data_IF_743354483412
#
_entry.id   IF_743354483412
#
_cell.length_a   1.000
_cell.length_b   1.000
_cell.length_c   1.000
_cell.angle_alpha   90.00
_cell.angle_beta   90.00
_cell.angle_gamma   90.00
#
_symmetry.space_group_name_H-M   'P 1'
#
loop_
_entity.id
_entity.type
_entity.pdbx_description
1 polymer ?
#
# COMPACT_ATOMS: atom_id res chain seq x y z
N UNK A 1 -19.48 11.13 -19.66
CA UNK A 1 -20.58 11.04 -19.49
C UNK A 1 -21.27 9.69 -18.71
N UNK A 2 -21.56 9.19 -19.28
CA UNK A 2 -22.57 7.70 -18.97
C UNK A 2 -21.44 6.55 -18.42
N UNK A 3 -19.98 6.53 -19.07
CA UNK A 3 -19.22 6.12 -18.38
C UNK A 3 -18.58 6.04 -17.31
N UNK A 4 -18.40 7.14 -17.16
CA UNK A 4 -17.74 8.11 -15.92
C UNK A 4 -18.31 7.57 -14.60
N UNK A 5 -20.12 8.62 -15.20
CA UNK A 5 -20.96 7.82 -14.21
C UNK A 5 -20.95 6.53 -13.81
N UNK A 6 -20.75 5.66 -14.32
CA UNK A 6 -20.93 4.45 -14.41
C UNK A 6 -19.33 3.62 -13.25
N UNK A 7 -18.28 4.00 -13.23
CA UNK A 7 -17.49 3.81 -12.70
C UNK A 7 -17.62 4.56 -11.16
N UNK A 8 -17.58 5.68 -11.20
CA UNK A 8 -17.84 6.32 -9.80
C UNK A 8 -19.35 5.89 -9.30
N UNK A 9 -20.38 5.50 -9.49
CA UNK A 9 -21.43 4.23 -9.67
C UNK A 9 -20.90 2.72 -8.88
N UNK A 10 -20.26 2.21 -9.54
CA UNK A 10 -19.49 0.76 -9.03
C UNK A 10 -18.27 1.13 -7.53
N UNK A 11 -17.91 2.43 -7.95
CA UNK A 11 -16.43 2.40 -6.90
C UNK A 11 -17.13 2.48 -5.76
N UNK A 12 -18.07 3.81 -5.61
CA UNK A 12 -18.94 3.85 -4.40
C UNK A 12 -19.83 2.62 -3.87
N UNK A 13 -20.44 1.55 -4.73
CA UNK A 13 -20.94 0.44 -4.21
C UNK A 13 -19.94 -0.47 -3.69
N UNK A 14 -18.82 -0.76 -4.35
CA UNK A 14 -17.76 -1.44 -3.82
C UNK A 14 -16.63 -1.00 -2.64
N UNK A 15 -17.09 0.57 -2.67
CA UNK A 15 -16.38 1.24 -1.27
C UNK A 15 -17.60 0.72 0.05
N UNK A 16 -18.69 0.77 0.38
CA UNK A 16 -19.70 0.27 1.00
C UNK A 16 -20.14 -1.08 0.93
N UNK A 17 -19.73 -1.83 -0.21
CA UNK A 17 -20.22 -3.11 0.47
C UNK A 17 -19.28 -3.98 0.97
N UNK A 18 -18.67 -3.79 1.68
CA UNK A 18 -17.35 -4.72 2.71
C UNK A 18 -17.61 -6.37 2.42
N UNK A 19 -16.39 -6.93 2.28
CA UNK A 19 -16.09 -7.85 2.20
C UNK A 19 -15.94 -8.84 3.55
N UNK A 20 -16.91 -9.93 3.59
CA UNK A 20 -16.85 -11.08 4.79
C UNK A 20 -15.07 -11.19 5.36
N UNK A 21 -14.68 -10.79 6.05
CA UNK A 21 -13.39 -10.46 7.13
C UNK A 21 -13.89 -11.11 8.68
N UNK A 22 -12.63 -11.89 8.83
CA UNK A 22 -12.39 -12.16 10.63
C UNK A 22 -11.92 -10.68 10.76
N UNK A 23 -12.62 -10.29 11.81
CA UNK A 23 -12.73 -8.92 12.87
C UNK A 23 -11.45 -8.73 13.29
N UNK A 24 -10.74 -7.64 13.53
CA UNK A 24 -9.29 -7.28 13.63
C UNK A 24 -9.84 -6.64 14.88
N UNK A 25 -9.28 -7.59 16.04
CA UNK A 25 -9.50 -6.61 17.05
C UNK A 25 -8.25 -7.26 18.61
N UNK A 26 -7.06 -6.53 18.54
CA UNK A 26 -6.50 -6.30 19.17
C UNK A 26 -5.19 -8.23 19.09
N UNK A 27 -4.97 -8.79 18.68
CA UNK A 27 -3.72 -9.12 17.92
C UNK A 27 -2.64 -8.09 18.05
N UNK A 28 -1.54 -9.11 18.12
CA UNK A 28 -0.07 -8.33 18.96
C UNK A 28 0.20 -7.74 18.02
N UNK A 29 0.42 -7.21 16.57
CA UNK A 29 0.95 -6.90 15.67
C UNK A 29 0.39 -5.99 14.58
N UNK A 30 0.82 -4.48 15.61
CA UNK A 30 0.39 -3.33 15.06
C UNK A 30 1.54 -2.71 13.41
N UNK A 31 0.24 -2.58 12.75
CA UNK A 31 0.43 -1.84 11.49
C UNK A 31 0.32 -0.82 10.94
N UNK A 32 -0.26 -0.06 9.99
CA UNK A 32 -0.49 0.93 9.73
C UNK A 32 -0.43 1.28 8.44
N UNK A 33 -2.06 1.76 8.34
CA UNK A 33 -2.41 2.74 6.54
C UNK A 33 -2.16 3.95 6.37
N UNK A 34 -1.52 4.35 5.43
CA UNK A 34 -1.34 5.74 5.65
C UNK A 34 -1.71 5.97 4.38
N UNK A 35 -2.30 7.56 4.38
CA UNK A 35 -2.79 8.10 3.07
C UNK A 35 -2.42 9.64 3.04
N UNK A 36 -2.41 9.88 1.99
CA UNK A 36 -2.14 11.74 1.87
C UNK A 36 -3.33 12.02 0.49
N UNK A 37 -4.54 11.34 0.60
CA UNK A 37 -5.99 11.89 0.06
C UNK A 37 -6.25 11.11 -1.37
N UNK A 38 -4.53 11.20 -2.14
CA UNK A 38 -4.40 10.43 -3.48
C UNK A 38 -3.94 8.86 -3.32
N UNK A 39 -3.45 8.97 -2.39
CA UNK A 39 -2.70 7.58 -2.33
C UNK A 39 -2.17 6.76 -1.23
N UNK A 40 -2.01 5.59 -1.06
CA UNK A 40 -2.23 4.88 0.66
C UNK A 40 -0.97 3.41 0.22
N UNK A 41 -0.27 3.56 1.59
CA UNK A 41 0.49 3.15 1.92
C UNK A 41 0.43 1.85 3.20
N UNK A 42 1.32 1.06 3.40
CA UNK A 42 0.49 0.11 4.41
C UNK A 42 2.54 0.33 5.57
N UNK A 43 2.52 0.24 6.35
CA UNK A 43 3.50 0.32 7.47
C UNK A 43 3.72 -0.72 8.16
N UNK A 44 4.58 -1.88 8.16
CA UNK A 44 4.35 -2.56 9.04
C UNK A 44 5.81 -2.62 9.78
N UNK A 45 5.73 -3.47 11.14
CA UNK A 45 7.06 -3.47 11.51
C UNK A 45 8.17 -4.08 11.76
N UNK A 46 9.70 -3.37 12.12
CA UNK A 46 10.72 -4.35 11.90
C UNK A 46 10.82 -4.87 13.30
N UNK A 47 9.91 -4.90 14.11
CA UNK A 47 10.27 -5.45 15.57
C UNK A 47 9.73 -6.88 15.36
N UNK A 48 8.38 -7.17 14.26
CA UNK A 48 8.63 -8.27 14.07
C UNK A 48 9.44 -9.08 13.04
N UNK A 49 9.98 -10.10 13.40
CA UNK A 49 11.34 -10.81 12.16
C UNK A 49 10.73 -11.37 11.25
N UNK A 50 9.32 -12.07 11.10
CA UNK A 50 8.77 -12.13 9.81
C UNK A 50 8.62 -11.27 8.52
N UNK A 51 8.65 -9.83 8.85
CA UNK A 51 8.74 -9.06 8.16
C UNK A 51 9.73 -8.70 7.05
N UNK A 52 11.16 -9.17 7.75
CA UNK A 52 12.59 -8.68 7.02
C UNK A 52 12.47 -10.55 6.38
N UNK A 53 12.35 -11.46 7.22
CA UNK A 53 11.82 -12.81 6.42
C UNK A 53 11.14 -12.96 5.23
N UNK A 54 10.05 -12.21 4.81
CA UNK A 54 8.92 -12.33 4.22
C UNK A 54 9.20 -11.44 3.09
N UNK A 55 9.89 -9.96 3.70
CA UNK A 55 9.51 -8.85 2.21
C UNK A 55 10.74 -9.20 1.53
N UNK A 56 11.26 -9.53 0.29
CA UNK A 56 13.03 -9.66 -0.20
C UNK A 56 13.45 -8.22 -0.76
N UNK A 57 13.80 -7.36 0.46
CA UNK A 57 14.42 -6.15 0.59
C UNK A 57 15.32 -6.53 1.41
N UNK A 58 16.54 -5.87 0.64
CA UNK A 58 18.01 -6.11 1.38
C UNK A 58 18.22 -4.35 1.88
N UNK A 59 18.84 -4.46 3.10
CA UNK A 59 19.10 -3.39 3.64
C UNK A 59 20.07 -2.80 2.93
N UNK A 60 20.63 -3.94 2.16
CA UNK A 60 22.19 -2.75 1.59
C UNK A 60 21.47 -1.74 0.30
N UNK A 61 20.63 -1.47 -0.17
CA UNK A 61 19.53 -1.19 -1.12
C UNK A 61 19.36 -0.04 -0.92
N UNK A 62 19.26 0.23 0.38
CA UNK A 62 18.86 1.46 1.23
C UNK A 62 19.83 2.40 1.56
N UNK A 63 20.04 3.72 1.40
CA UNK A 63 20.89 4.19 1.44
C UNK A 63 21.50 4.77 3.07
N UNK A 64 20.41 4.55 3.92
CA UNK A 64 21.17 4.56 5.68
C UNK A 64 21.04 3.27 5.80
N UNK A 65 21.01 2.18 5.26
CA UNK A 65 20.18 0.45 5.73
C UNK A 65 19.37 0.53 6.78
N UNK A 66 18.92 -0.09 7.31
CA UNK A 66 17.80 -0.55 8.20
C UNK A 66 17.93 -0.04 9.22
N UNK A 67 18.99 0.22 9.94
CA UNK A 67 19.54 1.31 11.11
C UNK A 67 18.36 2.05 12.17
N UNK A 68 18.28 1.80 12.95
CA UNK A 68 16.56 3.08 13.75
C UNK A 68 15.75 3.00 12.73
N UNK A 69 15.09 1.93 11.73
CA UNK A 69 13.88 1.74 11.57
C UNK A 69 13.08 1.16 11.85
N UNK A 70 12.32 1.53 12.67
CA UNK A 70 11.26 1.10 13.16
C UNK A 70 9.74 0.47 12.01
N UNK A 71 9.82 0.92 11.00
CA UNK A 71 8.62 0.78 10.42
C UNK A 71 8.91 0.24 8.67
N UNK A 72 8.70 -0.28 8.11
CA UNK A 72 8.59 0.02 6.32
C UNK A 72 7.61 0.00 6.06
N UNK A 73 7.59 1.49 4.97
CA UNK A 73 6.08 1.66 4.26
C UNK A 73 6.71 1.28 3.42
N UNK A 74 5.47 0.46 2.58
CA UNK A 74 5.23 -0.35 1.34
C UNK A 74 4.02 0.49 0.61
N UNK A 75 4.22 0.86 -0.54
CA UNK A 75 3.56 1.51 -1.24
C UNK A 75 3.61 0.94 -3.01
N UNK A 76 2.50 0.68 -3.22
CA UNK A 76 2.47 0.03 -4.77
C UNK A 76 2.38 1.16 -6.21
N UNK A 77 2.00 0.88 -6.63
CA UNK A 77 1.84 2.32 -7.97
C UNK A 77 2.49 2.26 -9.23
N UNK A 78 2.16 3.10 -9.95
CA UNK A 78 2.49 3.31 -11.61
C UNK A 78 4.21 3.87 -11.40
N UNK A 79 4.90 2.93 -12.16
CA UNK A 79 5.87 3.42 -12.46
C UNK A 79 6.04 4.80 -12.75
N UNK A 80 5.58 5.04 -13.70
CA UNK A 80 5.45 6.59 -14.35
C UNK A 80 5.15 7.77 -13.31
N UNK A 81 4.00 7.18 -12.61
CA UNK A 81 3.78 7.96 -11.82
C UNK A 81 5.13 8.72 -10.82
N UNK A 82 5.64 7.55 -10.23
CA UNK A 82 6.15 7.52 -9.08
C UNK A 82 7.73 8.45 -9.78
N UNK A 83 7.81 8.12 -10.77
CA UNK A 83 9.57 8.51 -11.62
C UNK A 83 9.13 10.07 -12.21
N UNK A 84 7.69 10.45 -12.65
CA UNK A 84 7.38 11.36 -13.11
C UNK A 84 7.10 12.87 -12.03
N UNK A 85 6.71 12.63 -10.74
CA UNK A 85 6.09 13.33 -9.80
C UNK A 85 7.23 13.80 -9.36
N UNK A 86 8.60 13.71 -9.17
CA UNK A 86 9.58 13.90 -8.41
C UNK A 86 9.32 15.91 -9.44
N UNK A 87 8.82 16.37 -9.96
CA UNK A 87 8.57 17.52 -10.29
C UNK A 87 7.15 17.68 -10.77
N UNK A 88 6.27 17.90 -9.89
CA UNK A 88 4.33 18.70 -10.12
C UNK A 88 4.68 19.37 -11.35
N UNK A 89 5.65 20.07 -11.65
CA UNK A 89 5.61 21.03 -12.84
C UNK A 89 6.02 20.59 -14.29
N UNK A 90 5.89 19.18 -14.45
CA UNK A 90 6.16 18.75 -15.60
C UNK A 90 5.08 17.19 -16.14
N UNK A 91 3.96 17.50 -14.86
CA UNK A 91 2.76 16.69 -15.51
C UNK A 91 1.91 17.05 -17.00
N UNK A 92 2.89 16.58 -18.05
CA UNK A 92 2.10 16.60 -19.19
C UNK A 92 0.96 16.05 -19.35
N UNK A 93 -0.57 16.35 -19.75
CA UNK A 93 -2.04 15.13 -20.06
C UNK A 93 -1.22 14.12 -20.32
N UNK A 94 -0.50 13.87 -21.39
CA UNK A 94 0.39 12.55 -21.96
C UNK A 94 0.74 11.65 -20.54
N UNK A 95 1.62 12.43 -19.76
CA UNK A 95 2.42 11.62 -18.97
C UNK A 95 1.29 11.04 -17.60
N UNK A 96 0.23 12.01 -17.39
CA UNK A 96 -0.93 11.57 -16.46
C UNK A 96 -1.91 10.38 -17.64
N UNK A 97 -2.16 10.78 -18.73
CA UNK A 97 -2.95 9.48 -19.50
C UNK A 97 -1.87 7.78 -19.27
N UNK A 98 -0.66 8.23 -19.25
CA UNK A 98 -0.39 6.88 -19.57
C UNK A 98 -0.02 6.41 -17.56
N UNK A 99 0.29 7.04 -17.07
CA UNK A 99 0.31 6.92 -15.31
C UNK A 99 -1.56 6.30 -14.85
N UNK A 100 -2.30 6.25 -15.78
CA UNK A 100 -3.77 5.93 -15.65
C UNK A 100 -4.03 4.63 -16.63
N UNK A 101 -2.90 4.39 -17.64
CA UNK A 101 -3.70 3.35 -18.81
C UNK A 101 -2.48 2.69 -18.88
N UNK A 102 -2.79 1.21 -18.16
CA UNK A 102 -1.98 0.11 -17.73
C UNK A 102 -0.57 0.42 -17.95
N UNK A 103 0.22 1.14 -17.11
CA UNK A 103 1.84 1.53 -16.68
C UNK A 103 1.74 -0.43 -15.91
N UNK A 104 3.77 -0.31 -16.34
CA UNK A 104 4.30 -0.68 -15.06
C UNK A 104 4.27 -0.58 -13.80
N UNK A 105 4.59 -1.45 -13.10
CA UNK A 105 4.18 -0.89 -11.38
C UNK A 105 5.39 -1.10 -10.90
N UNK A 106 5.86 -0.59 -9.81
CA UNK A 106 6.17 -0.51 -8.86
C UNK A 106 6.36 -0.48 -7.21
N UNK A 107 7.06 -1.35 -6.45
CA UNK A 107 6.84 -1.47 -5.05
C UNK A 107 7.98 0.08 -3.84
N UNK A 108 7.87 0.92 -3.51
CA UNK A 108 8.25 1.49 -3.37
C UNK A 108 8.40 1.54 -2.00
N UNK A 109 9.73 1.40 -1.25
CA UNK A 109 9.99 1.00 0.32
C UNK A 109 10.61 2.34 0.65
N UNK A 110 9.89 2.33 2.18
CA UNK A 110 10.19 3.65 2.59
C UNK A 110 10.84 3.34 4.28
N UNK A 111 11.99 3.20 4.87
CA UNK A 111 12.47 3.24 5.97
C UNK A 111 11.70 4.50 6.96
N UNK A 112 11.24 4.15 7.84
CA UNK A 112 10.63 5.36 8.64
C UNK A 112 10.75 4.84 10.20
N UNK A 113 11.69 6.09 11.09
CA UNK A 113 12.20 6.25 12.44
C UNK A 113 11.10 6.69 13.48
N UNK A 114 10.46 5.33 13.57
CA UNK A 114 9.37 5.80 14.53
C UNK A 114 8.27 5.36 14.08
N UNK A 115 6.96 5.48 14.94
CA UNK A 115 5.62 5.43 14.59
C UNK A 115 4.65 6.48 13.36
N UNK A 116 4.46 5.64 12.95
CA UNK A 116 3.37 6.10 11.70
C UNK A 116 2.59 7.54 12.75
N UNK A 117 2.77 8.87 12.11
CA UNK A 117 1.81 9.47 12.38
C UNK A 117 0.62 10.54 11.80
N UNK A 118 0.06 11.44 12.30
CA UNK A 118 -0.82 12.27 11.55
C UNK A 118 -2.55 12.07 11.27
N UNK A 119 -3.57 12.33 11.39
CA UNK A 119 -5.01 12.22 11.16
C UNK A 119 -5.40 11.40 10.01
N UNK A 120 -4.01 10.47 9.12
CA UNK A 120 -4.51 9.85 8.16
C UNK A 120 -3.62 8.59 8.24
N UNK A 121 -2.83 8.67 9.55
CA UNK A 121 -2.30 7.37 9.85
C UNK A 121 -3.40 6.45 10.60
N UNK A 122 -3.96 5.30 10.07
CA UNK A 122 -4.65 4.48 10.71
C UNK A 122 -3.74 3.11 11.32
N UNK A 123 -4.01 3.47 12.80
CA UNK A 123 -3.72 1.77 13.55
C UNK A 123 -4.28 0.73 12.82
N UNK A 124 -3.94 -0.33 12.49
CA UNK A 124 -4.79 -2.17 12.68
C UNK A 124 -3.58 -3.08 13.52
N UNK A 125 -4.60 -3.58 14.17
CA UNK A 125 -3.74 -4.64 15.25
C UNK A 125 -4.64 -6.16 14.38
N UNK A 126 -3.33 -6.76 14.13
CA UNK A 126 -3.25 -8.06 13.14
C UNK A 126 -3.18 -9.23 14.03
N UNK A 127 -4.26 -10.42 14.25
CA UNK A 127 -3.29 -12.03 14.67
C UNK A 127 -2.21 -12.19 13.75
N UNK A 128 -1.56 -12.94 14.51
CA UNK A 128 -0.47 -13.81 13.58
C UNK A 128 -1.31 -13.85 12.34
N UNK A 129 -1.79 -15.02 12.07
CA UNK A 129 -2.25 -15.44 10.70
C UNK A 129 -2.53 -14.45 10.00
N UNK A 130 -3.24 -13.21 10.05
CA UNK A 130 -3.73 -11.92 9.19
C UNK A 130 -2.51 -11.37 8.70
N UNK A 131 -1.33 -11.39 9.86
CA UNK A 131 0.22 -10.66 9.45
C UNK A 131 0.62 -11.72 8.66
N UNK A 132 1.16 -12.82 8.85
CA UNK A 132 1.69 -13.88 7.84
C UNK A 132 0.83 -13.54 5.99
N UNK A 133 -0.86 -13.65 6.17
CA UNK A 133 -1.26 -13.51 4.89
C UNK A 133 -0.99 -12.00 4.15
N UNK A 134 -1.29 -10.97 5.27
CA UNK A 134 -0.44 -9.36 4.79
C UNK A 134 1.19 -9.84 3.88
N UNK A 135 1.78 -10.27 5.06
CA UNK A 135 3.28 -10.20 4.36
C UNK A 135 3.19 -10.89 3.14
N UNK A 136 2.74 -12.38 2.99
CA UNK A 136 2.59 -12.54 1.53
C UNK A 136 2.14 -12.78 0.61
N UNK A 137 1.22 -11.77 0.51
CA UNK A 137 0.10 -10.63 -0.30
C UNK A 137 1.63 -9.51 -0.74
N UNK A 138 2.01 -8.79 0.07
CA UNK A 138 3.06 -7.67 -0.07
C UNK A 138 4.44 -9.13 -0.62
N UNK A 139 4.52 -9.61 -0.59
CA UNK A 139 6.14 -9.79 -0.79
C UNK A 139 5.87 -10.71 -2.32
N UNK A 140 4.63 -11.48 -2.61
CA UNK A 140 3.52 -11.83 -3.85
C UNK A 140 3.72 -11.10 -5.06
N UNK A 141 3.67 -9.41 -4.32
CA UNK A 141 3.96 -8.75 -5.29
C UNK A 141 5.39 -8.26 -5.88
N UNK A 142 6.18 -8.33 -5.61
CA UNK A 142 7.63 -7.35 -5.97
C UNK A 142 8.01 -8.81 -7.17
N UNK A 143 8.42 -8.23 -8.07
CA UNK A 143 9.44 -9.04 -9.17
C UNK A 143 10.60 -9.80 -8.74
N UNK A 144 10.83 -10.75 -8.71
CA UNK A 144 12.22 -11.56 -8.46
C UNK A 144 13.17 -12.19 -9.61
N UNK A 145 14.32 -11.28 -9.24
CA UNK A 145 15.39 -12.65 -10.20
C UNK A 145 15.44 -13.90 -10.07
N UNK A 146 15.91 -14.54 -10.68
CA UNK A 146 15.99 -15.92 -10.68
C UNK A 146 17.15 -16.53 -9.73
N UNK A 147 17.48 -15.51 -8.76
CA UNK A 147 17.92 -15.93 -7.12
C UNK A 147 17.02 -15.31 -5.95
N UNK A 148 15.80 -15.28 -6.69
CA UNK A 148 14.42 -14.71 -5.69
C UNK A 148 14.82 -13.35 -5.12
N UNK A 149 15.70 -12.47 -5.78
CA UNK A 149 15.80 -11.29 -5.24
C UNK A 149 14.74 -10.67 -5.57
N UNK A 150 14.30 -9.55 -4.80
CA UNK A 150 13.68 -8.62 -5.46
C UNK A 150 14.76 -7.74 -6.52
N UNK A 151 13.57 -7.28 -7.31
CA UNK A 151 14.48 -6.52 -8.46
C UNK A 151 14.28 -5.22 -8.69
N UNK A 152 15.68 -4.40 -7.91
CA UNK A 152 15.73 -3.32 -7.69
C UNK A 152 15.53 -2.15 -9.13
N UNK A 153 15.27 -1.07 -8.67
CA UNK A 153 15.36 0.12 -10.07
C UNK A 153 16.16 0.91 -9.36
N UNK A 154 17.61 1.12 -9.53
CA UNK A 154 18.94 1.74 -9.66
C UNK A 154 18.22 3.25 -10.07
N UNK A 155 18.81 4.11 -8.87
CA UNK A 155 18.78 5.42 -9.31
C UNK A 155 17.66 6.36 -8.97
N UNK A 156 16.13 5.22 -8.92
CA UNK A 156 15.04 5.97 -8.52
C UNK A 156 14.87 6.13 -6.87
N UNK A 157 14.33 7.76 -6.51
CA UNK A 157 14.41 7.92 -5.15
C UNK A 157 13.59 8.94 -5.06
N UNK A 158 12.96 9.43 -3.94
CA UNK A 158 11.95 10.42 -3.55
C UNK A 158 12.95 11.44 -2.60
N UNK A 159 14.68 10.96 -2.30
CA UNK A 159 15.13 11.78 -1.40
C UNK A 159 15.21 11.56 0.15
N UNK A 160 13.72 10.83 0.57
CA UNK A 160 13.86 9.77 1.97
C UNK A 160 14.50 8.76 2.28
N UNK A 161 16.25 8.73 1.55
CA UNK A 161 16.74 7.11 1.72
C UNK A 161 15.70 5.92 1.61
N UNK A 162 14.46 6.18 0.29
CA UNK A 162 13.39 5.35 -0.15
C UNK A 162 14.01 4.50 -1.10
N UNK A 163 14.13 3.39 -1.92
CA UNK A 163 14.07 2.72 -2.83
C UNK A 163 12.83 1.86 -3.56
N UNK A 164 12.76 1.38 -4.97
CA UNK A 164 12.24 1.37 -5.91
C UNK A 164 12.07 -0.07 -5.91
N UNK A 165 11.58 -0.90 -6.23
CA UNK A 165 11.50 -2.21 -6.81
C UNK A 165 10.61 -2.44 -8.03
N UNK A 166 10.88 -3.20 -8.90
CA UNK A 166 10.11 -3.76 -9.88
C UNK A 166 8.94 -4.59 -9.35
N UNK A 167 7.47 -4.62 -9.65
CA UNK A 167 6.47 -4.99 -8.93
C UNK A 167 5.70 -5.58 -10.31
N UNK A 168 4.50 -6.79 -9.91
CA UNK A 168 3.18 -7.08 -10.58
C UNK A 168 1.75 -6.87 -9.78
N UNK A 169 0.74 -6.70 -10.14
CA UNK A 169 0.23 -6.85 -11.52
C UNK A 169 0.70 -5.56 -12.07
N UNK A 170 0.26 -5.32 -13.70
CA UNK A 170 0.36 -3.97 -14.67
C UNK A 170 -0.91 -3.13 -13.40
N UNK A 171 -0.53 -1.93 -13.36
CA UNK A 171 -0.93 -0.06 -13.16
C UNK A 171 -2.32 -0.35 -13.80
N UNK A 172 -3.14 -0.28 -13.86
CA UNK A 172 -4.36 -0.09 -14.02
C UNK A 172 -5.59 0.98 -13.51
N UNK A 173 -6.83 1.72 -14.37
CA UNK A 173 -7.38 2.34 -13.76
C UNK A 173 -8.71 1.53 -12.67
N UNK A 174 -8.45 0.42 -12.94
CA UNK A 174 -9.25 -0.48 -12.21
C UNK A 174 -8.59 -1.57 -10.99
N UNK A 175 -7.21 -0.95 -11.13
CA UNK A 175 -6.31 -1.59 -9.92
C UNK A 175 -5.28 -0.71 -9.99
N UNK A 176 -5.54 0.18 -9.23
CA UNK A 176 -4.41 1.66 -8.98
C UNK A 176 -4.01 1.02 -7.58
N UNK A 177 -2.99 2.25 -6.80
CA UNK A 177 -2.59 2.16 -5.46
C UNK A 177 -3.38 1.92 -4.51
N UNK A 178 -4.30 2.34 -4.73
CA UNK A 178 -5.46 2.11 -3.33
C UNK A 178 -6.31 0.70 -3.22
N UNK A 179 -6.53 0.57 -4.78
CA UNK A 179 -6.94 -1.10 -4.82
C UNK A 179 -6.22 -1.47 -4.52
N UNK A 180 -4.72 -1.67 -5.29
CA UNK A 180 -3.66 -2.67 -4.28
C UNK A 180 -3.63 -2.76 -2.52
N UNK A 181 -3.77 -1.65 -2.10
CA UNK A 181 -3.89 -1.71 -0.49
C UNK A 181 -5.31 -1.85 0.23
N UNK A 182 -6.17 -2.16 -0.37
CA UNK A 182 -7.33 -2.36 0.00
C UNK A 182 -7.06 -3.96 -0.22
N UNK A 183 -7.17 -4.53 -1.71
CA UNK A 183 -6.79 -5.59 -1.69
C UNK A 183 -5.56 -6.56 -0.45
N UNK A 184 -4.65 -6.08 -0.09
CA UNK A 184 -3.89 -6.27 0.59
C UNK A 184 -4.58 -6.68 2.21
N UNK A 185 -4.97 -5.35 2.14
CA UNK A 185 -5.92 -6.11 3.90
C UNK A 185 -6.93 -6.61 3.53
N UNK A 186 -7.66 -6.92 2.59
CA UNK A 186 -8.50 -7.90 2.57
C UNK A 186 -8.12 -9.54 2.52
N UNK A 187 -6.27 -9.35 2.08
CA UNK A 187 -6.37 -10.77 2.14
C UNK A 187 -5.87 -11.12 3.63
N UNK A 188 -5.11 -10.24 4.22
CA UNK A 188 -5.48 -9.90 5.90
C UNK A 188 -6.07 -10.33 6.63
N UNK A 189 -7.42 -10.39 5.87
CA UNK A 189 -8.84 -11.11 6.27
C UNK A 189 -9.42 -9.86 7.09
N UNK A 190 -9.21 -8.58 6.71
CA UNK A 190 -9.32 -6.95 7.58
C UNK A 190 -10.60 -7.12 6.53
N UNK A 191 -11.91 -6.67 7.30
CA UNK A 191 -13.27 -6.17 6.16
C UNK A 191 -12.96 -4.64 5.86
N UNK A 192 -13.13 -4.83 4.73
CA UNK A 192 -13.15 -3.84 3.78
C UNK A 192 -14.32 -4.27 2.43
N UNK A 193 -14.48 -2.70 1.76
CA UNK A 193 -15.18 -2.06 0.71
C UNK A 193 -14.45 -3.33 -0.09
N UNK A 194 -15.29 -3.98 -0.97
CA UNK A 194 -14.57 -4.91 -1.89
C UNK A 194 -13.76 -4.73 -3.37
N UNK A 195 -14.06 -2.93 -3.67
CA UNK A 195 -13.13 -2.64 -4.53
C UNK A 195 -13.07 -1.08 -4.04
N UNK A 196 -12.06 -0.84 -3.42
CA UNK A 196 -11.30 0.61 -2.83
C UNK A 196 -10.52 0.83 -4.26
N UNK A 197 -10.90 1.83 -5.34
CA UNK A 197 -10.41 3.09 -6.21
C UNK A 197 -9.43 4.13 -6.19
N UNK A 198 -10.32 4.76 -4.81
CA UNK A 198 -9.86 5.71 -4.26
C UNK A 198 -8.67 6.48 -2.60
N UNK A 199 -8.22 6.63 -2.68
CA UNK A 199 -7.81 7.20 -1.42
C UNK A 199 -8.98 7.20 -0.57
N UNK A 200 -9.95 8.28 -0.59
CA UNK A 200 -11.46 8.40 0.05
C UNK A 200 -12.48 6.74 0.43
N UNK A 201 -11.85 5.48 -0.70
CA UNK A 201 -12.38 4.08 -0.10
C UNK A 201 -12.03 3.96 1.11
N UNK A 202 -10.66 4.12 1.05
CA UNK A 202 -9.65 2.70 2.45
C UNK A 202 -10.01 4.53 3.73
N UNK A 203 -9.84 5.31 3.36
CA UNK A 203 -10.22 6.17 4.57
C UNK A 203 -11.11 6.48 5.30
N UNK A 204 -12.67 6.21 4.52
CA UNK A 204 -13.73 5.78 4.74
C UNK A 204 -14.28 4.41 5.51
N UNK A 205 -13.49 3.77 5.01
CA UNK A 205 -13.31 1.74 5.47
C UNK A 205 -12.70 2.08 7.02
N UNK A 206 -11.53 2.56 7.22
CA UNK A 206 -10.75 2.93 8.23
C UNK A 206 -11.50 3.68 9.45
N UNK A 207 -12.09 4.62 8.60
CA UNK A 207 -12.96 5.80 9.78
C UNK A 207 -14.35 4.96 10.85
N UNK A 208 -15.11 4.26 9.18
CA UNK A 208 -16.02 3.58 10.09
C UNK A 208 -15.87 2.38 11.64
N UNK A 209 -14.39 1.94 11.02
CA UNK A 209 -13.76 1.09 11.79
C UNK A 209 -13.53 0.97 13.52
N UNK A 210 -12.90 2.60 12.86
CA UNK A 210 -12.37 3.21 14.40
C UNK A 210 -13.67 3.58 14.94
N UNK A 211 -15.03 3.97 14.48
CA UNK A 211 -16.21 4.25 15.20
C UNK A 211 -16.96 2.90 15.56
N UNK A 212 -16.74 1.43 15.07
CA UNK A 212 -17.29 0.52 15.13
C UNK A 212 -16.42 0.21 16.44
N UNK A 213 -15.45 0.02 16.87
CA UNK A 213 -14.41 -0.55 17.90
C UNK A 213 -14.75 0.81 19.14
N UNK A 214 -15.02 2.17 19.35
CA UNK A 214 -15.13 2.52 20.56
C UNK A 214 -16.64 2.10 20.42
N UNK A 215 -17.97 1.90 20.08
CA UNK A 215 -18.87 1.80 20.15
C UNK A 215 -19.20 0.43 20.91
N UNK A 216 -18.36 -0.17 21.11
CA UNK A 216 -18.18 -1.82 21.33
C UNK A 216 -17.04 -2.11 22.81
N UNK A 217 -16.57 -0.87 23.35
CA UNK A 217 -15.37 -0.40 24.47
C UNK A 217 -16.74 0.08 25.33
#
# INVERSE_FOLDING_TARGET
CIRDSLYLATAVIGTVWTSAGHGTGGGPVTIYVLSNGFHSDIAVPLSDSRTLEAIPVRAADLSGGLQGTEYLVLGWGSETAYTSLLALSDLTPGIVARAFLFDRSVMHVLPLAGRPGGNRAYQLDLDDAQYDQLLDFIAGTFETDTAGQAVLLEGITQGFGDVFYRAGPRFSPFYGCNAWTGHALRQAGVPLGRWTPFAQSIEWNMEQRSMDSKNRS
#
